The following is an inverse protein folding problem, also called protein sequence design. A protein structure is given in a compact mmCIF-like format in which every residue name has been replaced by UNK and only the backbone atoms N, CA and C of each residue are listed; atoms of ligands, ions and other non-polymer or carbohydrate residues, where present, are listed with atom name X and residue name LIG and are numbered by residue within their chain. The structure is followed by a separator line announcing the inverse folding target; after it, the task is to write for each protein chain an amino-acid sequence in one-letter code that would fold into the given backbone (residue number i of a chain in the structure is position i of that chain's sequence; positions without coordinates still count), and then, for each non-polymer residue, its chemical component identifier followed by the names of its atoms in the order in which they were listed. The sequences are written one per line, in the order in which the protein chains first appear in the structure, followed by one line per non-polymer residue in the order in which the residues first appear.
data_IF_172680402364
#
_entry.id   IF_172680402364
#
_cell.length_a   1.000
_cell.length_b   1.000
_cell.length_c   1.000
_cell.angle_alpha   90.00
_cell.angle_beta   90.00
_cell.angle_gamma   90.00
#
_symmetry.space_group_name_H-M   'P 1'
#
loop_
_entity.id
_entity.type
_entity.pdbx_description
1 polymer ?
#
# COMPACT_ATOMS: atom_id res chain seq x y z
N UNK A 1 -13.36 21.11 1.65
CA UNK A 1 -12.60 20.43 2.53
C UNK A 1 -12.53 19.59 0.93
N UNK A 2 -10.89 19.77 0.44
CA UNK A 2 -10.40 18.75 -0.47
C UNK A 2 -10.68 17.20 0.19
N UNK A 3 -11.57 16.10 -0.15
CA UNK A 3 -11.12 14.92 -0.26
C UNK A 3 -9.89 14.13 -0.57
N UNK A 4 -8.98 13.68 -0.25
CA UNK A 4 -7.75 13.41 -0.98
C UNK A 4 -7.64 12.41 -1.59
N UNK A 5 -8.81 11.25 -1.43
CA UNK A 5 -8.98 10.04 -2.21
C UNK A 5 -9.78 10.52 -3.48
N UNK A 6 -10.45 11.62 -3.80
CA UNK A 6 -10.43 12.26 -4.89
C UNK A 6 -9.38 12.95 -5.74
N UNK A 7 -8.40 13.33 -5.14
CA UNK A 7 -7.33 14.31 -5.73
C UNK A 7 -6.64 13.26 -6.55
N UNK A 8 -6.72 13.62 -8.04
CA UNK A 8 -4.88 12.40 -8.76
C UNK A 8 -4.19 12.86 -8.48
N UNK A 9 -3.95 13.96 -7.98
CA UNK A 9 -1.97 14.34 -7.71
C UNK A 9 -1.96 13.86 -6.42
N UNK A 10 -2.78 13.69 -5.43
CA UNK A 10 -2.71 13.04 -4.36
C UNK A 10 -2.32 11.50 -4.55
N UNK A 11 -3.41 11.20 -5.01
CA UNK A 11 -3.17 9.36 -5.54
C UNK A 11 -1.86 8.98 -6.39
N UNK A 12 -1.32 9.67 -7.35
CA UNK A 12 0.01 9.38 -7.86
C UNK A 12 0.74 9.50 -7.00
N UNK A 13 1.10 10.82 -5.87
CA UNK A 13 1.81 10.40 -5.20
C UNK A 13 1.75 9.40 -4.00
N UNK A 14 0.92 8.73 -3.55
CA UNK A 14 0.51 8.00 -3.01
C UNK A 14 1.07 6.43 -3.36
N UNK A 15 0.80 6.23 -5.03
CA UNK A 15 1.61 4.98 -5.48
C UNK A 15 2.61 5.13 -5.78
N UNK A 16 3.63 6.20 -5.93
CA UNK A 16 4.58 6.07 -6.20
C UNK A 16 5.19 6.02 -4.77
N UNK A 17 4.82 6.26 -3.63
CA UNK A 17 5.32 5.77 -2.28
C UNK A 17 4.80 4.26 -2.31
N UNK A 18 4.11 3.62 -2.43
CA UNK A 18 3.98 2.14 -2.45
C UNK A 18 5.11 1.49 -3.28
N UNK A 19 5.07 2.23 -4.85
CA UNK A 19 6.54 1.43 -5.29
C UNK A 19 7.44 1.97 -4.51
N UNK A 20 8.23 3.10 -4.42
CA UNK A 20 9.59 2.92 -3.74
C UNK A 20 9.49 2.28 -2.33
N UNK A 21 8.35 2.14 -1.90
CA UNK A 21 8.79 1.35 -0.06
C UNK A 21 8.63 -0.35 -0.80
N UNK A 22 7.82 -0.88 -1.88
CA UNK A 22 7.71 -1.97 -2.63
C UNK A 22 9.44 -2.48 -3.04
N UNK A 23 10.18 -1.59 -3.80
CA UNK A 23 11.54 -1.94 -4.34
C UNK A 23 12.29 -1.85 -2.67
N UNK A 24 12.38 -0.88 -1.90
CA UNK A 24 12.99 -0.67 -0.71
C UNK A 24 13.49 -2.09 0.41
N UNK A 25 11.67 -2.65 0.58
CA UNK A 25 11.35 -3.94 0.85
C UNK A 25 11.99 -5.27 0.16
N UNK A 26 12.43 -5.32 -0.85
CA UNK A 26 12.13 -6.51 -1.44
C UNK A 26 11.22 -6.99 -2.17
N UNK A 27 9.97 -6.49 -2.14
CA UNK A 27 8.57 -7.08 -2.25
C UNK A 27 8.44 -7.22 -3.83
N UNK A 28 8.76 -6.10 -4.47
CA UNK A 28 8.79 -6.21 -5.95
C UNK A 28 9.21 -4.92 -7.06
N UNK A 29 9.97 -4.98 -8.14
CA UNK A 29 10.43 -4.12 -8.81
C UNK A 29 9.57 -3.73 -9.61
N UNK A 30 9.55 -2.20 -10.72
CA UNK A 30 9.20 -2.03 -11.62
C UNK A 30 7.22 -2.36 -11.79
N UNK A 31 6.62 -1.76 -10.60
CA UNK A 31 5.41 -2.25 -10.62
C UNK A 31 4.77 -1.52 -11.14
N UNK A 32 3.44 -2.16 -12.75
CA UNK A 32 2.89 -0.79 -13.18
C UNK A 32 1.94 -0.01 -12.69
N UNK A 33 1.65 1.21 -13.30
CA UNK A 33 0.62 1.78 -12.22
C UNK A 33 -0.97 1.42 -11.90
N UNK A 34 -1.30 0.37 -13.28
CA UNK A 34 -2.50 0.22 -13.40
C UNK A 34 -2.87 -1.09 -12.49
N UNK A 35 -1.76 -1.69 -11.54
CA UNK A 35 -1.34 -2.76 -10.77
C UNK A 35 -1.62 -2.60 -9.10
N UNK A 36 -1.14 -1.04 -9.05
CA UNK A 36 -1.34 -0.06 -7.82
C UNK A 36 -2.59 0.52 -7.71
N UNK A 37 -3.69 -0.13 -6.83
CA UNK A 37 -5.05 0.51 -6.30
C UNK A 37 -4.68 1.55 -4.85
N UNK A 38 -4.79 2.38 -4.99
CA UNK A 38 -5.08 3.35 -3.28
C UNK A 38 -5.99 4.34 -3.11
N UNK A 39 -6.21 4.32 -1.93
CA UNK A 39 -7.55 5.47 -1.41
C UNK A 39 -7.28 5.84 0.08
N UNK A 40 -8.03 6.70 0.85
CA UNK A 40 -7.87 6.73 1.66
C UNK A 40 -8.55 5.95 2.80
N UNK A 41 -7.53 5.60 3.94
CA UNK A 41 -8.81 4.30 4.91
C UNK A 41 -9.93 4.63 5.04
N UNK A 42 -10.92 4.40 5.05
CA UNK A 42 -11.89 4.87 5.48
C UNK A 42 -12.66 3.97 6.58
N UNK A 43 -12.26 2.62 6.42
CA UNK A 43 -12.94 1.70 7.20
C UNK A 43 -11.45 1.06 8.67
N UNK A 44 -12.02 0.87 9.39
CA UNK A 44 -11.19 0.06 10.87
C UNK A 44 -10.53 -1.16 10.14
N UNK A 45 -9.00 -1.23 10.24
CA UNK A 45 -8.46 -2.31 9.39
C UNK A 45 -8.49 -3.51 10.52
N UNK A 46 -9.14 -4.81 9.85
CA UNK A 46 -9.12 -6.05 11.44
C UNK A 46 -8.11 -6.02 12.13
N UNK A 47 -7.76 -6.24 13.52
CA UNK A 47 -7.09 -6.64 14.09
C UNK A 47 -6.11 -7.43 14.07
N UNK A 48 -6.79 -9.02 13.77
CA UNK A 48 -5.97 -9.91 13.07
C UNK A 48 -5.06 -9.38 11.83
N UNK A 49 -4.92 -8.58 10.83
CA UNK A 49 -4.57 -8.10 9.96
C UNK A 49 -2.81 -7.45 10.28
N UNK A 50 -3.23 -6.89 11.60
CA UNK A 50 -2.25 -6.14 11.86
C UNK A 50 -1.35 -7.08 12.65
N UNK A 51 -1.54 -8.09 13.06
CA UNK A 51 -0.66 -9.27 13.54
C UNK A 51 0.21 -9.65 12.76
N UNK A 52 -0.03 -9.73 11.11
CA UNK A 52 0.84 -10.56 10.66
C UNK A 52 1.71 -9.81 9.27
N UNK A 53 1.99 -8.48 9.88
CA UNK A 53 2.88 -7.35 8.94
C UNK A 53 4.02 -7.18 9.89
N UNK A 54 4.32 -6.30 9.18
CA UNK A 54 5.96 -5.09 9.62
C UNK A 54 5.51 -3.29 9.39
N UNK A 55 5.62 -3.11 10.85
CA UNK A 55 6.05 -1.48 11.35
C UNK A 55 6.85 -1.10 11.18
N UNK A 56 6.99 0.50 10.14
CA UNK A 56 7.98 0.83 10.38
C UNK A 56 7.74 2.48 10.20
N UNK A 57 8.30 3.12 11.40
CA UNK A 57 8.28 4.86 11.64
C UNK A 57 9.24 5.64 10.72
N UNK A 58 9.11 6.69 9.95
CA UNK A 58 10.08 7.47 9.98
C UNK A 58 10.04 9.14 10.20
N UNK A 59 10.58 9.37 11.30
CA UNK A 59 10.01 10.82 12.02
C UNK A 59 9.06 10.17 12.59
N UNK A 60 8.71 10.83 14.34
CA UNK A 60 8.00 9.68 14.96
C UNK A 60 6.14 10.40 14.51
N UNK A 61 6.25 11.80 14.06
CA UNK A 61 5.04 12.47 14.32
C UNK A 61 4.93 12.33 12.61
N UNK A 62 5.40 11.73 11.83
CA UNK A 62 5.45 12.11 10.28
C UNK A 62 4.91 11.24 9.57
N UNK A 63 5.27 9.95 9.51
CA UNK A 63 5.07 9.10 8.71
C UNK A 63 5.51 8.03 9.19
N UNK A 64 4.56 6.81 8.79
CA UNK A 64 4.32 5.39 9.89
C UNK A 64 3.62 4.96 8.55
N UNK A 65 4.16 3.49 8.24
CA UNK A 65 3.60 2.06 7.38
C UNK A 65 3.54 1.00 8.24
N UNK A 66 2.74 0.12 7.59
CA UNK A 66 2.37 -1.06 7.66
C UNK A 66 2.78 -1.50 5.85
N UNK A 67 2.98 -3.27 6.16
CA UNK A 67 2.65 -3.44 5.04
C UNK A 67 2.55 -4.93 4.94
N UNK A 68 1.95 -6.19 4.33
CA UNK A 68 2.19 -7.41 4.15
C UNK A 68 2.39 -7.87 2.86
N UNK A 69 3.10 -8.65 2.72
CA UNK A 69 3.02 -9.73 1.15
C UNK A 69 2.23 -10.44 1.36
N UNK A 70 1.55 -11.50 0.26
CA UNK A 70 0.91 -12.41 0.21
C UNK A 70 1.34 -13.76 -0.71
N UNK A 71 1.57 -14.70 -0.52
CA UNK A 71 2.64 -15.59 -1.31
C UNK A 71 1.75 -15.87 -2.78
N UNK A 72 2.00 -16.45 -3.56
CA UNK A 72 1.22 -16.97 -5.09
C UNK A 72 0.39 -18.14 -4.51
N UNK A 73 0.24 -19.10 -3.55
CA UNK A 73 -0.31 -20.08 -3.20
C UNK A 73 -1.85 -19.26 -2.52
N UNK A 74 -1.68 -18.00 -1.96
CA UNK A 74 -3.04 -17.35 -0.99
C UNK A 74 -4.33 -17.23 -2.84
N UNK A 75 -5.85 -17.59 -2.29
CA UNK A 75 -6.51 -17.34 -2.82
C UNK A 75 -6.89 -16.19 -3.27
N UNK A 76 -5.96 -14.89 -2.60
CA UNK A 76 -6.16 -12.95 -2.87
C UNK A 76 -5.10 -13.30 -4.12
N UNK A 77 -5.36 -12.84 -5.25
CA UNK A 77 -4.95 -11.86 -6.48
C UNK A 77 -4.58 -10.63 -5.84
N UNK A 78 -3.84 -10.71 -4.89
CA UNK A 78 -3.08 -9.54 -4.40
C UNK A 78 -1.67 -10.08 -4.24
N UNK A 79 -0.25 -9.07 -4.78
CA UNK A 79 1.03 -9.25 -4.14
C UNK A 79 1.00 -8.35 -2.75
N UNK A 80 0.76 -7.41 -2.74
CA UNK A 80 0.78 -6.60 -1.54
C UNK A 80 0.03 -5.69 -0.83
N UNK A 81 -0.34 -5.35 0.27
CA UNK A 81 -1.14 -4.89 1.21
C UNK A 81 -0.58 -3.76 1.48
N UNK A 82 -0.77 -2.46 1.64
CA UNK A 82 0.18 -1.17 2.55
C UNK A 82 -0.83 -0.27 3.27
N UNK A 83 -0.28 0.26 4.81
CA UNK A 83 -1.38 0.81 5.65
C UNK A 83 -0.50 1.94 5.46
N UNK A 84 -0.35 3.37 5.16
CA UNK A 84 0.25 4.34 5.43
C UNK A 84 -0.22 5.49 5.71
N UNK A 85 0.87 6.00 7.34
CA UNK A 85 -0.39 7.22 8.24
C UNK A 85 0.75 8.06 8.25
N UNK A 86 0.05 9.51 7.76
CA UNK A 86 0.56 10.78 7.83
C UNK A 86 0.07 11.48 8.56
N UNK A 87 0.98 12.34 9.68
CA UNK A 87 0.93 13.22 10.74
C UNK A 87 0.15 12.65 11.57
N UNK A 88 0.07 11.21 11.77
CA UNK A 88 -0.84 10.52 12.85
C UNK A 88 -2.39 10.31 12.50
N UNK A 89 -2.72 11.06 11.62
CA UNK A 89 -4.31 11.14 11.19
C UNK A 89 -4.72 10.31 10.17
N UNK A 90 -4.19 10.87 8.74
CA UNK A 90 -4.73 10.34 7.29
C UNK A 90 -3.90 9.34 7.41
N UNK A 91 -4.75 8.28 7.10
CA UNK A 91 -4.40 6.83 6.34
C UNK A 91 -4.78 6.42 5.19
N UNK A 92 -3.76 6.06 4.26
CA UNK A 92 -3.73 5.58 3.21
C UNK A 92 -3.69 4.11 3.08
N UNK A 93 -4.54 3.60 2.28
CA UNK A 93 -4.52 1.90 1.79
C UNK A 93 -3.73 1.58 0.71
N UNK A 94 -2.77 1.27 0.33
CA UNK A 94 -2.44 0.68 -0.81
C UNK A 94 -2.73 -0.78 -0.87
N UNK A 95 -3.13 -1.21 -2.35
CA UNK A 95 -2.87 -2.21 -3.07
C UNK A 95 -2.09 -2.60 -4.10
N UNK A 96 -1.39 -3.50 -4.27
CA UNK A 96 -0.70 -4.02 -5.31
C UNK A 96 -1.28 -5.49 -6.07
N UNK A 97 -2.15 -5.37 -6.41
CA UNK A 97 -2.43 -6.86 -7.89
C UNK A 97 -1.34 -7.54 -8.24
N UNK A 98 -1.68 -8.75 -8.12
CA UNK A 98 -0.53 -10.04 -8.41
C UNK A 98 0.03 -9.65 -10.11
N UNK A 99 1.15 -9.76 -10.86
CA UNK A 99 1.38 -9.11 -12.39
C UNK A 99 -0.15 -10.59 -12.75
N UNK A 100 -0.10 -9.82 -13.81
CA UNK A 100 -1.37 -10.65 -14.75
C UNK A 100 0.22 -11.48 -15.84
N UNK A 101 -0.30 -12.59 -15.47
CA UNK A 101 0.37 -13.56 -16.22
C UNK A 101 0.31 -13.28 -18.09
N UNK A 102 1.32 -12.95 -18.48
CA UNK A 102 2.22 -12.78 -19.78
C UNK A 102 1.67 -14.47 -19.74
N UNK A 103 0.66 -14.43 -20.80
CA UNK A 103 0.84 -15.82 -21.29
C UNK A 103 1.73 -15.49 -22.88
N UNK A 104 2.93 -16.05 -23.13
CA UNK A 104 3.75 -16.01 -24.36
C UNK A 104 2.92 -16.65 -25.31
#
# INVERSE_FOLDING_TARGET
MIYPGQDQRVIRIIKKIVRGLSYHHRVEDGIDDARIRVDVLRYAVPDDLWSTGTFHRRGSDIFRYWYKTFDHDDEKELSSLWILTFFDRTQFIGIVDLPSSCRF
#
